data_IF_755406209153
#
_entry.id   IF_755406209153
#
_cell.length_a   1.000
_cell.length_b   1.000
_cell.length_c   1.000
_cell.angle_alpha   90.00
_cell.angle_beta   90.00
_cell.angle_gamma   90.00
#
_symmetry.space_group_name_H-M   'P 1'
#
loop_
_entity.id
_entity.type
_entity.pdbx_description
1 polymer ?
#
# COMPACT_ATOMS: atom_id res chain seq x y z
N UNK A 1 32.79 74.82 32.25
CA UNK A 1 31.63 73.77 32.50
C UNK A 1 31.21 73.32 31.23
N UNK A 2 30.94 72.41 30.91
CA UNK A 2 30.32 71.86 29.69
C UNK A 2 30.09 70.61 30.18
N UNK A 3 28.46 70.66 29.64
CA UNK A 3 27.39 69.65 29.77
C UNK A 3 27.62 69.00 28.58
N UNK A 4 27.84 67.25 28.62
CA UNK A 4 27.84 66.17 27.57
C UNK A 4 26.62 65.96 28.17
N UNK A 5 26.09 65.85 27.08
CA UNK A 5 24.30 64.99 26.52
C UNK A 5 25.01 63.65 25.85
N UNK A 6 24.36 63.14 26.53
CA UNK A 6 24.37 61.44 26.01
C UNK A 6 23.17 61.46 25.54
N UNK A 7 22.86 60.77 24.08
CA UNK A 7 22.05 60.75 23.72
C UNK A 7 21.97 58.69 23.72
N UNK A 8 20.96 57.96 24.33
CA UNK A 8 21.02 56.51 24.51
C UNK A 8 20.06 56.47 22.85
N UNK A 9 20.57 56.02 22.35
CA UNK A 9 19.74 55.26 21.11
C UNK A 9 19.37 53.88 21.46
N UNK A 10 18.04 53.72 22.09
CA UNK A 10 17.54 52.48 22.23
C UNK A 10 16.78 51.94 20.69
N UNK A 11 17.67 50.66 20.31
CA UNK A 11 17.48 49.91 19.05
C UNK A 11 16.01 48.95 20.15
N UNK A 12 14.99 48.95 19.19
CA UNK A 12 13.76 48.01 19.13
C UNK A 12 14.03 47.22 18.58
N UNK A 13 14.52 46.15 18.91
CA UNK A 13 14.58 45.00 18.28
C UNK A 13 12.92 44.33 18.25
N UNK A 14 12.43 44.66 17.35
CA UNK A 14 11.12 43.59 17.50
C UNK A 14 11.04 42.01 17.21
N UNK A 15 11.57 40.90 18.11
CA UNK A 15 10.96 39.85 18.10
C UNK A 15 9.80 39.37 17.38
N UNK A 16 10.10 39.53 16.14
CA UNK A 16 8.95 39.00 15.72
C UNK A 16 8.92 37.55 15.98
N UNK A 17 7.92 37.03 17.37
CA UNK A 17 7.66 35.99 17.43
C UNK A 17 6.39 35.46 16.09
N UNK A 18 6.99 34.30 15.30
CA UNK A 18 6.34 33.49 14.82
C UNK A 18 5.67 32.52 15.55
N UNK A 19 4.35 32.67 16.28
CA UNK A 19 3.49 31.79 16.57
C UNK A 19 3.26 30.65 15.41
N UNK A 20 4.53 29.68 15.54
CA UNK A 20 4.01 28.66 15.11
C UNK A 20 2.95 27.43 15.63
N UNK A 21 1.31 28.16 15.34
CA UNK A 21 0.50 27.22 15.69
C UNK A 21 0.57 25.79 15.12
N UNK A 22 1.26 25.41 16.17
CA UNK A 22 1.45 23.80 15.91
C UNK A 22 0.02 22.92 16.20
N UNK A 23 -0.90 23.11 15.20
CA UNK A 23 -1.57 22.14 14.99
C UNK A 23 -1.21 21.36 14.21
N UNK A 24 -1.17 19.84 14.60
CA UNK A 24 -1.11 18.83 13.35
C UNK A 24 -2.09 19.42 12.34
N UNK A 25 -1.53 19.72 10.46
CA UNK A 25 -2.68 19.64 9.44
C UNK A 25 -2.93 18.25 9.65
N UNK A 26 -4.38 18.04 9.68
CA UNK A 26 -5.39 17.50 9.54
C UNK A 26 -5.28 17.11 7.47
N UNK A 27 -5.69 15.88 7.25
CA UNK A 27 -5.88 15.12 6.21
C UNK A 27 -7.14 14.49 6.22
N UNK A 28 -7.88 14.31 5.07
CA UNK A 28 -8.57 13.87 4.90
C UNK A 28 -9.00 13.20 3.66
N UNK A 29 -9.78 11.88 3.36
CA UNK A 29 -10.00 11.65 2.39
C UNK A 29 -11.18 11.75 2.10
N UNK A 30 -11.17 12.30 0.01
CA UNK A 30 -12.70 12.45 -0.46
C UNK A 30 -13.49 11.75 -0.52
N UNK A 31 -14.51 11.74 -1.10
CA UNK A 31 -15.73 10.85 -0.81
C UNK A 31 -15.64 10.07 -2.60
N UNK A 32 -15.33 11.26 -3.44
CA UNK A 32 -15.26 10.60 -4.90
C UNK A 32 -13.48 10.33 -4.75
N UNK A 33 -13.50 9.15 -5.57
CA UNK A 33 -12.33 8.19 -5.63
C UNK A 33 -11.99 7.46 -7.10
N UNK A 34 -11.09 6.99 -6.97
CA UNK A 34 -10.68 6.58 -8.77
C UNK A 34 -11.90 4.94 -8.32
N UNK A 35 -12.35 4.69 -7.06
CA UNK A 35 -13.07 3.06 -7.75
C UNK A 35 -12.85 2.04 -6.71
N UNK A 36 -13.39 0.38 -6.65
CA UNK A 36 -13.00 -0.54 -6.07
C UNK A 36 -12.34 -1.40 -6.30
N UNK A 37 -11.23 -2.21 -5.76
CA UNK A 37 -10.42 -3.02 -5.76
C UNK A 37 -10.39 -4.13 -4.96
N UNK A 38 -9.62 -5.23 -4.95
CA UNK A 38 -9.94 -6.23 -4.57
C UNK A 38 -8.57 -6.67 -4.67
N UNK A 39 -7.70 -7.04 -3.18
CA UNK A 39 -6.26 -7.70 -3.30
C UNK A 39 -6.36 -9.67 -3.45
N UNK A 40 -4.70 -9.87 -4.18
CA UNK A 40 -4.51 -11.06 -4.37
C UNK A 40 -3.19 -11.60 -3.87
N UNK A 41 -3.22 -12.42 -3.67
CA UNK A 41 -1.46 -13.19 -3.99
C UNK A 41 -1.38 -13.33 -5.08
N UNK A 42 0.15 -12.83 -5.36
CA UNK A 42 0.91 -13.12 -6.54
C UNK A 42 1.47 -14.06 -6.99
N UNK A 43 1.39 -14.96 -7.64
CA UNK A 43 2.20 -16.58 -8.06
C UNK A 43 2.78 -16.28 -9.39
N UNK A 44 4.03 -16.62 -9.66
CA UNK A 44 4.45 -16.99 -11.11
C UNK A 44 3.31 -17.70 -12.19
N UNK A 45 3.23 -17.44 -13.27
CA UNK A 45 1.99 -17.52 -14.16
C UNK A 45 1.81 -18.87 -14.80
N UNK A 46 2.62 -19.94 -14.20
CA UNK A 46 2.24 -21.26 -14.08
C UNK A 46 2.45 -22.11 -13.17
N UNK A 47 2.90 -21.49 -11.48
CA UNK A 47 2.73 -21.89 -10.50
C UNK A 47 1.01 -22.10 -9.91
N UNK A 48 0.69 -22.79 -10.50
CA UNK A 48 -0.79 -23.55 -10.07
C UNK A 48 -0.75 -24.18 -8.66
N UNK A 49 0.13 -24.97 -9.08
CA UNK A 49 0.26 -26.12 -7.42
C UNK A 49 0.13 -25.69 -6.27
N UNK A 50 1.05 -24.33 -6.35
CA UNK A 50 1.87 -23.60 -5.00
C UNK A 50 0.36 -22.56 -4.72
N UNK A 51 -0.60 -21.90 -5.51
CA UNK A 51 -1.42 -21.37 -5.78
C UNK A 51 -2.58 -21.93 -5.53
N UNK A 52 -2.94 -23.23 -5.52
CA UNK A 52 -3.76 -24.05 -5.14
C UNK A 52 -3.46 -24.28 -3.55
N UNK A 53 -2.36 -24.88 -3.26
CA UNK A 53 -2.56 -25.27 -1.83
C UNK A 53 -2.52 -23.91 -0.76
N UNK A 54 -1.65 -23.02 -1.02
CA UNK A 54 -1.89 -21.92 -0.46
C UNK A 54 -3.24 -21.06 0.05
N UNK A 55 -4.16 -21.31 -1.43
CA UNK A 55 -5.68 -20.95 -1.35
C UNK A 55 -6.24 -21.67 -0.45
N UNK A 56 -6.47 -23.65 -0.63
CA UNK A 56 -6.96 -24.47 0.23
C UNK A 56 -6.44 -23.99 1.93
N UNK A 57 -5.51 -23.66 1.86
CA UNK A 57 -5.55 -23.31 3.43
C UNK A 57 -5.65 -22.20 3.97
N UNK A 58 -5.93 -21.32 2.68
CA UNK A 58 -6.86 -19.70 3.22
C UNK A 58 -7.98 -20.23 3.30
N UNK A 59 -8.57 -20.78 2.77
CA UNK A 59 -10.07 -21.72 3.00
C UNK A 59 -10.54 -22.41 4.08
N UNK A 60 -9.33 -23.13 4.39
CA UNK A 60 -9.65 -23.92 6.04
C UNK A 60 -8.76 -22.69 7.43
N UNK A 61 -8.59 -21.80 6.84
CA UNK A 61 -8.15 -20.61 8.11
C UNK A 61 -9.63 -19.69 8.37
N UNK A 62 -10.24 -19.54 6.93
CA UNK A 62 -11.60 -18.97 7.11
C UNK A 62 -12.70 -19.84 7.84
N UNK A 63 -12.53 -21.06 7.29
CA UNK A 63 -13.11 -22.10 7.59
C UNK A 63 -13.19 -22.38 9.19
N UNK A 64 -12.12 -22.85 10.10
CA UNK A 64 -11.93 -22.55 11.17
C UNK A 64 -11.71 -21.16 12.05
N UNK A 65 -11.23 -20.35 11.48
CA UNK A 65 -12.13 -18.70 12.35
C UNK A 65 -10.41 -18.61 12.28
N UNK A 66 -9.46 -18.83 11.68
CA UNK A 66 -8.01 -18.12 12.13
C UNK A 66 -7.99 -17.07 11.30
N UNK A 67 -8.68 -16.83 10.04
CA UNK A 67 -8.26 -15.62 9.20
C UNK A 67 -9.16 -14.72 9.90
N UNK A 68 -10.20 -14.76 10.34
CA UNK A 68 -11.19 -14.22 10.97
C UNK A 68 -10.82 -13.51 12.51
N UNK A 69 -9.97 -13.85 12.75
CA UNK A 69 -8.85 -13.63 14.49
C UNK A 69 -8.20 -12.52 14.40
N UNK A 70 -7.41 -12.98 12.58
CA UNK A 70 -6.47 -11.93 12.34
C UNK A 70 -7.06 -10.80 11.87
N UNK A 71 -8.29 -11.05 11.04
CA UNK A 71 -8.74 -9.85 10.62
C UNK A 71 -9.31 -8.78 11.80
N UNK A 72 -9.64 -9.44 13.00
CA UNK A 72 -10.14 -8.90 13.85
C UNK A 72 -9.00 -8.29 14.86
N UNK A 73 -7.44 -8.46 14.93
CA UNK A 73 -6.53 -8.07 15.28
C UNK A 73 -6.27 -6.95 14.55
N UNK A 74 -6.29 -6.97 13.40
CA UNK A 74 -5.80 -5.62 12.41
C UNK A 74 -6.72 -4.62 11.73
N UNK A 75 -8.29 -5.06 11.79
CA UNK A 75 -9.06 -4.51 11.41
C UNK A 75 -10.23 -4.14 12.76
N UNK A 76 -10.36 -4.06 13.55
CA UNK A 76 -11.01 -4.71 14.83
C UNK A 76 -12.50 -5.27 13.67
N UNK A 77 -12.55 -6.22 13.13
CA UNK A 77 -13.53 -6.69 12.75
C UNK A 77 -12.75 -7.85 11.97
N UNK A 78 -14.22 -9.05 11.93
CA UNK A 78 -13.80 -10.24 11.42
C UNK A 78 -14.44 -10.55 9.61
N UNK A 79 -14.83 -9.46 9.37
CA UNK A 79 -14.94 -9.87 7.99
C UNK A 79 -14.40 -9.03 6.80
N UNK A 80 -13.05 -8.83 7.39
CA UNK A 80 -12.44 -7.86 5.86
C UNK A 80 -11.58 -9.04 5.60
N UNK A 81 -11.58 -10.34 5.77
CA UNK A 81 -11.07 -11.26 5.00
C UNK A 81 -12.13 -11.91 4.38
N UNK A 82 -12.01 -11.77 3.03
CA UNK A 82 -13.02 -12.09 1.94
C UNK A 82 -13.24 -13.73 1.95
N UNK A 83 -14.38 -14.17 1.47
CA UNK A 83 -15.16 -15.49 1.54
C UNK A 83 -15.89 -15.55 0.22
N UNK A 84 -15.84 -16.75 -0.19
CA UNK A 84 -16.98 -17.11 -1.32
C UNK A 84 -16.21 -16.41 -2.61
N UNK A 85 -15.38 -16.43 -2.87
CA UNK A 85 -14.27 -15.18 -4.02
C UNK A 85 -14.15 -16.28 -5.11
N UNK A 86 -14.08 -16.39 -6.45
CA UNK A 86 -13.46 -17.49 -7.34
C UNK A 86 -12.32 -16.46 -7.74
N UNK A 87 -11.34 -17.08 -8.72
CA UNK A 87 -10.32 -16.79 -9.05
C UNK A 87 -10.19 -15.94 -10.00
N UNK A 88 -9.12 -14.83 -10.30
CA UNK A 88 -9.59 -13.97 -11.09
C UNK A 88 -9.35 -14.61 -12.71
N UNK A 89 -8.78 -15.74 -12.54
CA UNK A 89 -8.57 -16.69 -14.27
C UNK A 89 -8.80 -17.95 -13.55
N UNK A 90 -9.58 -18.70 -14.36
CA UNK A 90 -9.63 -20.26 -13.76
C UNK A 90 -7.83 -20.72 -13.43
N UNK A 91 -8.53 -21.92 -12.29
CA UNK A 91 -7.19 -22.59 -11.90
C UNK A 91 -6.61 -23.25 -13.50
N UNK A 92 -5.73 -24.08 -13.37
CA UNK A 92 -5.31 -24.77 -14.76
C UNK A 92 -4.40 -25.86 -14.08
N UNK A 93 -4.58 -27.10 -14.88
CA UNK A 93 -3.51 -28.25 -14.60
C UNK A 93 -2.13 -28.24 -15.56
N UNK A 94 -0.57 -27.77 -15.11
CA UNK A 94 0.15 -27.84 -16.12
C UNK A 94 1.10 -28.86 -15.47
N UNK A 95 1.10 -29.81 -16.82
CA UNK A 95 2.08 -31.08 -16.68
C UNK A 95 3.52 -30.74 -16.70
N UNK A 96 4.20 -31.27 -15.35
CA UNK A 96 5.14 -30.76 -14.77
C UNK A 96 5.60 -29.32 -13.41
N UNK A 97 4.58 -29.40 -13.37
CA UNK A 97 4.16 -28.01 -12.38
C UNK A 97 4.37 -28.64 -10.88
N UNK A 98 5.96 -28.51 -10.61
CA UNK A 98 6.39 -28.45 -9.64
C UNK A 98 6.57 -27.36 -8.18
N UNK A 99 6.21 -26.43 -8.49
CA UNK A 99 6.23 -25.06 -8.02
C UNK A 99 5.77 -25.45 -6.23
N UNK A 100 4.80 -26.60 -5.83
CA UNK A 100 4.56 -26.84 -4.38
C UNK A 100 5.74 -27.39 -4.18
N UNK A 101 6.21 -28.52 -5.03
CA UNK A 101 7.34 -29.68 -4.42
C UNK A 101 9.00 -28.52 -4.37
N UNK A 102 9.10 -27.68 -4.73
CA UNK A 102 10.23 -27.01 -4.78
C UNK A 102 10.42 -26.10 -3.28
N UNK A 103 9.00 -25.31 -2.79
CA UNK A 103 8.75 -24.90 -1.68
C UNK A 103 8.89 -25.88 -0.87
N UNK A 104 8.13 -27.42 -0.86
CA UNK A 104 8.43 -27.78 0.06
C UNK A 104 9.97 -28.54 0.31
N UNK A 105 10.68 -29.00 -0.74
CA UNK A 105 11.90 -29.13 -0.98
C UNK A 105 13.01 -28.09 -0.33
N UNK A 106 13.01 -26.92 -0.12
CA UNK A 106 13.68 -26.05 -0.02
C UNK A 106 13.46 -25.43 1.62
N UNK A 107 12.34 -26.13 1.81
CA UNK A 107 12.02 -25.92 3.39
C UNK A 107 11.44 -24.32 3.59
N UNK A 108 11.29 -23.37 2.63
CA UNK A 108 10.96 -22.00 3.27
C UNK A 108 10.30 -21.35 1.83
N UNK A 109 9.28 -21.12 2.38
CA UNK A 109 8.21 -19.84 1.75
C UNK A 109 8.89 -18.63 1.79
N UNK A 110 9.47 -17.96 0.63
CA UNK A 110 9.83 -16.74 0.48
C UNK A 110 8.67 -15.89 0.43
N UNK A 111 8.62 -14.57 1.10
CA UNK A 111 7.61 -13.89 0.67
C UNK A 111 7.89 -12.43 -0.13
N UNK A 112 7.62 -12.04 -1.03
CA UNK A 112 7.92 -10.37 -1.26
C UNK A 112 7.14 -9.55 -1.24
N UNK A 113 7.69 -8.43 -0.05
CA UNK A 113 6.62 -7.22 -0.33
C UNK A 113 7.70 -5.53 -0.33
N UNK A 114 6.59 -4.82 -0.52
CA UNK A 114 6.88 -3.25 0.07
C UNK A 114 6.66 -3.38 1.38
N UNK A 115 8.30 -2.96 2.60
CA UNK A 115 7.62 -2.84 4.00
C UNK A 115 7.70 -1.71 4.24
N UNK A 116 6.72 -0.92 3.50
CA UNK A 116 6.64 0.56 3.57
C UNK A 116 4.20 0.25 3.35
N UNK A 117 4.01 -0.20 3.80
CA UNK A 117 2.65 -0.87 3.25
C UNK A 117 1.48 -0.98 4.71
N UNK A 118 1.52 -0.28 5.54
CA UNK A 118 0.66 -0.65 6.68
C UNK A 118 -0.64 -0.35 6.04
N UNK A 119 -1.73 -1.20 6.69
CA UNK A 119 -1.13 -2.57 7.91
C UNK A 119 -1.04 -3.86 7.38
N UNK A 120 -0.94 -3.82 6.38
CA UNK A 120 -0.63 -5.24 5.34
C UNK A 120 0.59 -5.59 5.75
N UNK A 121 1.58 -4.78 5.39
CA UNK A 121 2.33 -5.79 5.49
C UNK A 121 3.83 -4.41 5.73
N UNK A 122 4.65 -4.12 7.03
CA UNK A 122 5.23 -3.09 7.37
C UNK A 122 6.55 -3.27 8.37
N UNK A 123 7.41 -2.37 8.62
CA UNK A 123 8.42 -2.31 9.10
C UNK A 123 7.99 -1.74 10.12
N UNK A 124 7.64 -2.11 11.59
CA UNK A 124 7.31 -1.20 13.07
C UNK A 124 8.74 -0.79 13.29
N UNK A 125 8.31 0.38 13.51
CA UNK A 125 9.41 1.24 13.88
C UNK A 125 9.58 1.51 15.30
N UNK A 126 9.38 0.44 16.05
CA UNK A 126 10.06 -0.04 17.57
C UNK A 126 10.37 -1.11 17.68
N UNK A 127 10.24 -2.22 17.04
CA UNK A 127 10.69 -3.87 17.11
C UNK A 127 11.65 -3.70 15.90
N UNK A 128 11.50 -2.72 14.82
CA UNK A 128 12.35 -3.38 13.24
C UNK A 128 12.05 -4.40 12.98
N UNK A 129 11.11 -5.58 13.24
CA UNK A 129 10.45 -7.00 12.73
C UNK A 129 9.21 -5.81 11.61
N UNK A 130 9.17 -6.86 10.44
CA UNK A 130 8.10 -6.80 9.51
C UNK A 130 6.98 -7.54 10.22
N UNK A 131 5.76 -6.79 10.32
CA UNK A 131 4.42 -7.30 10.92
C UNK A 131 3.37 -7.07 9.60
N UNK A 132 2.17 -7.28 10.23
CA UNK A 132 1.17 -7.35 9.11
C UNK A 132 -0.13 -8.09 9.44
N UNK A 133 -1.04 -7.84 8.55
CA UNK A 133 -2.22 -8.34 8.20
C UNK A 133 -1.35 -9.85 7.52
N UNK A 134 -0.86 -9.15 6.19
CA UNK A 134 -0.63 -9.92 5.12
C UNK A 134 0.49 -11.16 5.54
N UNK A 135 1.59 -10.80 6.72
CA UNK A 135 2.06 -11.31 7.39
C UNK A 135 1.92 -12.61 8.58
N UNK A 136 0.85 -11.99 9.13
CA UNK A 136 0.14 -12.63 10.07
C UNK A 136 -0.44 -14.16 9.41
N UNK A 137 -1.24 -13.73 8.16
CA UNK A 137 -1.59 -14.48 7.11
C UNK A 137 -0.91 -15.63 6.61
N UNK A 138 0.53 -15.59 6.41
CA UNK A 138 1.45 -15.71 5.67
C UNK A 138 2.52 -17.16 6.39
N UNK A 139 2.29 -16.45 8.08
CA UNK A 139 2.95 -17.38 8.96
C UNK A 139 2.52 -18.26 8.87
N UNK A 140 1.38 -18.16 9.26
CA UNK A 140 -0.08 -19.14 9.34
C UNK A 140 0.05 -20.34 8.65
N UNK A 141 0.26 -19.59 7.04
CA UNK A 141 0.10 -20.13 5.55
C UNK A 141 1.54 -21.20 5.80
N UNK A 142 2.55 -20.77 6.32
CA UNK A 142 3.75 -21.99 5.66
C UNK A 142 4.26 -22.38 7.01
N UNK A 143 3.35 -22.23 8.48
CA UNK A 143 3.14 -23.77 9.57
C UNK A 143 2.32 -23.97 8.46
N UNK A 144 0.71 -24.16 8.31
CA UNK A 144 0.39 -25.39 7.71
C UNK A 144 1.51 -26.31 6.30
N UNK A 145 2.01 -25.57 5.64
CA UNK A 145 2.64 -26.13 4.78
C UNK A 145 4.17 -27.03 5.45
N UNK A 146 4.39 -26.35 6.60
CA UNK A 146 5.28 -27.29 7.25
C UNK A 146 6.52 -26.58 6.66
N UNK A 147 7.20 -25.28 6.44
CA UNK A 147 7.98 -24.52 5.62
C UNK A 147 8.20 -23.22 6.63
N UNK A 148 9.70 -22.70 6.81
CA UNK A 148 9.82 -21.12 7.27
C UNK A 148 9.33 -20.43 6.83
N UNK A 149 8.89 -19.35 6.81
CA UNK A 149 8.39 -17.82 6.26
C UNK A 149 9.89 -16.87 6.60
N UNK A 150 9.93 -17.20 5.16
CA UNK A 150 11.26 -15.89 4.78
C UNK A 150 10.51 -14.52 4.14
N UNK A 151 10.67 -13.81 5.07
CA UNK A 151 10.35 -12.43 4.27
C UNK A 151 11.32 -11.25 3.79
N UNK A 152 10.93 -11.26 2.37
CA UNK A 152 12.13 -10.44 1.45
C UNK A 152 11.46 -9.23 0.93
N UNK A 153 12.07 -7.82 1.32
CA UNK A 153 11.90 -7.07 0.93
C UNK A 153 12.11 -6.56 -0.14
N UNK A 154 11.16 -5.90 -0.79
CA UNK A 154 11.78 -5.94 -2.80
C UNK A 154 10.99 -4.09 -2.86
N UNK A 155 11.61 -3.87 -4.02
CA UNK A 155 11.34 -2.48 -4.31
C UNK A 155 9.84 -2.90 -5.38
N UNK A 156 8.66 -1.90 -4.98
CA UNK A 156 7.58 -2.70 -5.74
C UNK A 156 7.37 -2.68 -7.10
N UNK A 157 8.40 -1.58 -7.69
CA UNK A 157 8.04 -1.57 -9.17
C UNK A 157 8.86 -2.83 -9.54
N UNK A 158 9.51 -3.46 -9.40
CA UNK A 158 10.46 -4.68 -9.59
C UNK A 158 9.97 -5.50 -9.04
N UNK A 159 8.52 -5.77 -8.39
CA UNK A 159 7.38 -7.16 -7.83
C UNK A 159 7.55 -8.19 -9.03
N UNK A 160 7.92 -8.18 -10.17
CA UNK A 160 7.33 -8.81 -11.12
C UNK A 160 8.71 -9.46 -11.42
N UNK A 161 9.72 -8.78 -11.51
CA UNK A 161 10.86 -9.14 -12.05
C UNK A 161 11.83 -9.96 -10.87
N UNK A 162 11.34 -9.81 -9.85
CA UNK A 162 11.74 -10.76 -8.38
C UNK A 162 11.00 -11.86 -8.71
N UNK A 163 9.60 -11.44 -9.23
CA UNK A 163 8.57 -12.99 -8.63
C UNK A 163 9.41 -14.10 -9.93
N UNK A 164 9.46 -13.15 -11.20
CA UNK A 164 9.69 -14.33 -12.80
C UNK A 164 11.40 -14.56 -12.20
N UNK A 165 12.55 -13.88 -11.59
CA UNK A 165 13.58 -14.19 -11.31
C UNK A 165 14.06 -15.69 -9.74
N UNK A 166 12.55 -15.81 -9.71
CA UNK A 166 12.79 -16.64 -8.40
C UNK A 166 13.55 -15.91 -7.27
N UNK A 167 13.77 -14.94 -6.87
CA UNK A 167 14.01 -14.25 -5.77
C UNK A 167 13.05 -14.30 -4.81
N UNK A 168 11.85 -14.32 -4.90
CA UNK A 168 11.05 -14.32 -3.82
C UNK A 168 9.41 -15.61 -4.98
N UNK A 169 8.73 -16.71 -4.06
CA UNK A 169 8.10 -17.09 -4.43
C UNK A 169 6.83 -16.58 -4.45
N UNK A 170 6.23 -15.96 -3.92
CA UNK A 170 4.83 -15.23 -4.03
C UNK A 170 4.96 -13.58 -3.95
N UNK A 171 4.31 -13.00 -4.24
CA UNK A 171 3.85 -11.42 -3.89
C UNK A 171 2.69 -11.60 -2.85
N UNK A 172 2.74 -11.09 -1.65
CA UNK A 172 2.08 -10.96 -0.69
C UNK A 172 1.55 -9.41 0.01
N UNK A 173 0.96 -8.55 0.03
CA UNK A 173 1.66 -7.21 0.15
C UNK A 173 0.11 -6.25 -0.32
N UNK A 174 -0.99 -6.51 -0.17
CA UNK A 174 -2.18 -6.11 -0.50
C UNK A 174 -2.59 -5.37 -1.93
N UNK A 175 -2.12 -6.71 -2.71
CA UNK A 175 -1.52 -6.19 -4.16
C UNK A 175 -3.11 -6.11 -4.59
N UNK A 176 -3.25 -5.54 -5.97
CA UNK A 176 -4.63 -5.06 -6.23
C UNK A 176 -4.55 -5.92 -7.53
N UNK A 177 -6.10 -6.42 -8.00
CA UNK A 177 -5.89 -7.41 -9.40
C UNK A 177 -6.48 -6.46 -10.14
N UNK A 178 -5.62 -6.25 -11.35
CA UNK A 178 -5.42 -5.75 -12.41
C UNK A 178 -5.56 -6.54 -13.58
N UNK A 179 -5.96 -6.65 -14.85
CA UNK A 179 -5.74 -6.81 -16.23
C UNK A 179 -4.42 -6.97 -16.30
N UNK A 180 -3.10 -6.29 -16.40
CA UNK A 180 -2.11 -6.16 -16.37
C UNK A 180 -1.67 -7.41 -15.48
N UNK A 181 -1.44 -7.29 -14.22
CA UNK A 181 -1.12 -8.77 -13.74
C UNK A 181 -1.43 -10.27 -14.18
N UNK A 182 -2.89 -9.82 -13.66
CA UNK A 182 -3.91 -11.33 -14.29
C UNK A 182 -3.51 -11.63 -15.18
N UNK A 183 -2.68 -10.77 -16.56
CA UNK A 183 -2.25 -11.32 -17.87
C UNK A 183 -0.71 -12.08 -16.95
N UNK A 184 0.10 -11.23 -16.58
CA UNK A 184 1.46 -11.75 -16.40
C UNK A 184 1.93 -12.75 -15.33
N UNK A 185 1.07 -12.92 -14.31
CA UNK A 185 0.79 -13.43 -13.06
C UNK A 185 -0.13 -14.19 -12.89
N UNK A 186 -0.38 -15.38 -11.97
CA UNK A 186 -1.50 -15.88 -11.10
C UNK A 186 -1.54 -15.44 -10.01
N UNK A 187 -3.15 -15.13 -10.04
CA UNK A 187 -4.07 -14.45 -8.71
C UNK A 187 -4.73 -15.63 -7.56
N UNK A 188 -4.39 -15.33 -6.78
CA UNK A 188 -5.32 -16.20 -5.82
C UNK A 188 -6.27 -15.49 -6.14
N UNK A 189 -7.87 -16.23 -5.25
CA UNK A 189 -8.76 -15.28 -5.00
C UNK A 189 -8.73 -14.32 -3.83
N UNK A 190 -9.54 -13.22 -4.47
CA UNK A 190 -10.24 -11.67 -3.70
C UNK A 190 -10.05 -12.19 -2.49
N UNK A 191 -9.02 -11.38 -1.43
CA UNK A 191 -9.28 -11.87 0.20
C UNK A 191 -8.89 -10.53 0.69
N UNK A 192 -9.07 -9.22 0.46
CA UNK A 192 -9.29 -8.36 1.15
C UNK A 192 -9.96 -7.04 0.00
N UNK A 193 -11.25 -6.30 0.27
CA UNK A 193 -11.57 -5.29 -0.35
C UNK A 193 -11.08 -3.80 -0.23
N UNK A 194 -10.71 -3.16 -1.17
CA UNK A 194 -10.04 -1.93 -1.48
C UNK A 194 -10.51 -1.29 -2.52
N UNK A 195 -10.37 0.25 -2.09
CA UNK A 195 -10.18 1.12 -3.14
C UNK A 195 -9.11 2.26 -3.18
N UNK A 196 -9.09 2.94 -4.30
CA UNK A 196 -7.88 3.95 -4.53
C UNK A 196 -9.03 5.49 -4.33
N UNK A 197 -8.04 5.45 -3.54
CA UNK A 197 -8.98 6.88 -2.61
C UNK A 197 -7.91 7.55 -2.70
N UNK A 198 -8.77 9.49 -2.59
CA UNK A 198 -7.86 10.35 -2.76
C UNK A 198 -7.73 11.08 -1.23
N UNK A 199 -6.52 11.57 -0.64
CA UNK A 199 -6.28 12.24 0.62
C UNK A 199 -5.78 13.31 0.24
N UNK A 200 -6.12 14.41 0.80
CA UNK A 200 -6.01 16.58 0.41
C UNK A 200 -5.73 17.07 2.57
N UNK A 201 -5.03 17.84 2.52
CA UNK A 201 -5.19 18.74 3.43
C UNK A 201 -6.48 18.86 3.81
N UNK A 202 -7.11 18.92 4.96
CA UNK A 202 -8.02 19.61 5.38
C UNK A 202 -8.31 20.95 5.15
N UNK A 203 -9.84 21.85 4.47
CA UNK A 203 -9.90 22.84 3.85
C UNK A 203 -9.18 23.00 2.64
N UNK A 204 -8.51 21.84 1.82
CA UNK A 204 -8.50 21.84 0.16
C UNK A 204 -9.61 22.65 -0.78
N UNK A 205 -8.89 23.08 -1.49
CA UNK A 205 -10.08 23.08 -2.32
C UNK A 205 -10.66 22.37 -3.15
N UNK A 206 -9.30 21.31 -3.22
CA UNK A 206 -9.77 19.87 -3.83
C UNK A 206 -10.89 19.35 -3.17
N UNK A 207 -12.11 18.60 -3.66
CA UNK A 207 -13.27 18.44 -3.29
C UNK A 207 -13.57 16.63 -4.09
N UNK A 208 -12.92 16.94 -5.61
CA UNK A 208 -13.62 15.83 -6.77
C UNK A 208 -12.38 15.31 -7.03
N UNK A 209 -12.28 14.34 -7.68
CA UNK A 209 -11.36 14.07 -9.17
C UNK A 209 -10.92 15.45 -9.96
N UNK A 210 -12.42 15.90 -10.69
CA UNK A 210 -12.05 17.18 -11.56
C UNK A 210 -11.44 18.42 -10.89
N UNK A 211 -10.99 18.09 -9.51
CA UNK A 211 -10.23 19.41 -9.14
C UNK A 211 -8.82 19.24 -9.14
N UNK A 212 -8.06 18.00 -9.80
CA UNK A 212 -7.19 17.50 -9.48
C UNK A 212 -6.44 18.26 -10.93
N UNK A 213 -7.23 18.82 -11.64
CA UNK A 213 -7.28 19.34 -12.70
C UNK A 213 -5.68 20.29 -12.46
N UNK A 214 -4.72 20.14 -13.34
CA UNK A 214 -3.19 21.16 -12.94
C UNK A 214 -2.55 20.68 -11.87
N UNK A 215 -2.64 20.00 -10.87
CA UNK A 215 -2.32 19.76 -9.51
C UNK A 215 -1.58 18.76 -9.63
N UNK A 216 -0.64 18.83 -8.41
CA UNK A 216 0.55 17.77 -8.42
C UNK A 216 0.12 16.47 -7.36
N UNK A 217 0.02 15.11 -8.32
CA UNK A 217 -0.68 14.34 -7.56
C UNK A 217 0.22 13.17 -7.12
N UNK A 218 0.84 12.85 -6.03
CA UNK A 218 1.80 11.68 -5.75
C UNK A 218 1.12 10.41 -5.66
N UNK A 219 1.95 9.60 -5.88
CA UNK A 219 1.18 8.24 -5.77
C UNK A 219 2.58 7.34 -5.92
N UNK A 220 2.30 5.94 -5.37
CA UNK A 220 3.26 4.87 -5.44
C UNK A 220 3.74 4.78 -6.79
N UNK A 221 5.15 4.39 -7.37
CA UNK A 221 5.48 3.71 -8.49
C UNK A 221 5.47 2.36 -8.98
N UNK A 222 4.85 1.93 -9.51
CA UNK A 222 4.18 0.82 -9.86
C UNK A 222 3.39 -0.08 -8.68
N UNK A 223 2.05 0.87 -8.70
CA UNK A 223 0.98 0.46 -7.74
C UNK A 223 -0.07 0.54 -8.96
N UNK A 224 -1.35 -0.15 -8.04
CA UNK A 224 -2.65 -0.07 -9.11
C UNK A 224 -3.11 1.56 -9.18
N UNK A 225 -2.46 2.37 -8.30
CA UNK A 225 -3.44 3.76 -8.12
C UNK A 225 -2.99 4.82 -9.75
N UNK A 226 -1.71 4.26 -10.09
CA UNK A 226 -1.52 5.20 -11.31
C UNK A 226 -2.41 4.58 -12.45
N UNK A 227 -2.97 3.46 -12.78
CA UNK A 227 -3.70 2.55 -13.29
C UNK A 227 -5.05 3.19 -13.40
N UNK A 228 -5.29 3.24 -12.00
CA UNK A 228 -6.64 3.70 -11.83
C UNK A 228 -7.01 5.39 -12.09
N UNK A 229 -5.92 6.18 -12.14
CA UNK A 229 -6.01 7.67 -12.46
C UNK A 229 -5.87 7.09 -13.65
N UNK A 230 -4.57 6.77 -14.75
CA UNK A 230 -4.69 6.69 -16.15
C UNK A 230 -6.17 5.86 -16.55
N UNK A 231 -6.93 5.26 -16.21
CA UNK A 231 -8.18 4.55 -16.09
C UNK A 231 -9.64 5.91 -16.75
N UNK A 232 -9.32 6.47 -15.89
CA UNK A 232 -9.87 8.37 -16.33
C UNK A 232 -9.35 8.53 -17.09
N UNK A 233 -9.19 9.02 -18.43
CA UNK A 233 -8.65 9.58 -18.77
C UNK A 233 -9.32 11.06 -18.94
N UNK A 234 -10.29 11.56 -18.69
CA UNK A 234 -10.61 12.80 -18.53
C UNK A 234 -9.93 13.56 -17.44
N UNK A 235 -9.85 12.81 -16.34
CA UNK A 235 -8.98 13.07 -14.92
C UNK A 235 -7.48 13.32 -14.97
N UNK A 236 -7.14 12.25 -15.87
CA UNK A 236 -5.33 12.00 -16.38
C UNK A 236 -4.88 12.81 -16.95
N UNK A 237 -5.81 13.34 -18.05
CA UNK A 237 -5.16 14.11 -19.05
C UNK A 237 -5.35 16.23 -18.71
N UNK A 238 -6.40 15.88 -17.46
CA UNK A 238 -6.85 17.43 -16.86
C UNK A 238 -5.51 17.44 -15.68
N UNK A 239 -4.92 16.42 -15.01
CA UNK A 239 -3.88 16.64 -14.33
C UNK A 239 -2.57 17.00 -15.44
N UNK A 240 -2.33 16.39 -15.88
CA UNK A 240 -1.19 16.91 -17.16
C UNK A 240 -1.28 17.89 -17.54
N UNK A 241 -2.36 18.53 -17.62
CA UNK A 241 -2.39 20.43 -18.22
C UNK A 241 -2.38 21.10 -16.96
N UNK A 242 -0.96 21.32 -16.76
CA UNK A 242 0.08 22.49 -15.90
C UNK A 242 0.06 21.65 -14.51
N UNK A 243 -0.31 20.48 -14.21
CA UNK A 243 0.53 19.88 -12.87
C UNK A 243 0.98 18.50 -13.44
N UNK A 244 1.39 17.45 -12.88
CA UNK A 244 1.81 16.59 -12.86
C UNK A 244 1.79 15.22 -11.78
N UNK A 245 1.75 13.34 -12.31
CA UNK A 245 2.17 12.71 -11.67
C UNK A 245 3.28 12.99 -11.41
N UNK A 246 3.44 12.66 -9.52
CA UNK A 246 4.61 12.79 -9.12
C UNK A 246 5.06 11.10 -8.20
N UNK A 247 5.90 10.18 -9.07
CA UNK A 247 5.67 8.78 -8.47
C UNK A 247 7.07 8.97 -7.46
N UNK A 248 6.30 8.20 -6.01
CA UNK A 248 7.22 7.82 -4.79
C UNK A 248 7.77 6.37 -4.85
N UNK A 249 8.89 5.83 -4.04
CA UNK A 249 8.96 4.62 -4.21
C UNK A 249 8.18 3.41 -3.08
N UNK A 250 7.74 4.61 -2.33
CA UNK A 250 7.11 3.90 -1.35
C UNK A 250 5.79 4.68 -1.43
N UNK A 251 4.67 4.32 -0.46
CA UNK A 251 3.09 5.62 -0.01
C UNK A 251 3.80 6.25 1.17
N UNK A 252 4.88 5.92 2.33
CA UNK A 252 5.14 6.55 3.75
C UNK A 252 5.56 8.57 2.74
N UNK A 253 6.43 7.96 2.09
CA UNK A 253 7.47 9.50 1.53
C UNK A 253 6.53 10.14 0.57
N UNK A 254 5.50 9.50 -0.20
CA UNK A 254 4.63 10.28 -0.74
C UNK A 254 3.61 10.95 0.07
N UNK A 255 3.25 10.13 0.83
CA UNK A 255 2.28 11.14 2.19
C UNK A 255 3.40 12.37 2.99
N UNK A 256 4.45 12.00 3.43
CA UNK A 256 5.64 12.78 3.60
C UNK A 256 5.41 14.32 2.53
N UNK A 257 5.69 14.02 1.35
CA UNK A 257 5.26 15.19 0.35
C UNK A 257 4.01 15.86 0.43
N UNK A 258 3.41 15.27 0.56
CA UNK A 258 1.81 15.58 0.69
C UNK A 258 1.73 16.92 2.43
N UNK A 259 2.45 16.19 3.10
CA UNK A 259 2.47 16.82 4.16
C UNK A 259 3.25 18.43 4.41
N UNK A 260 4.14 18.17 3.37
CA UNK A 260 4.90 19.24 3.49
C UNK A 260 4.48 20.61 2.22
N UNK A 261 3.48 20.14 1.67
CA UNK A 261 3.18 21.00 0.46
C UNK A 261 3.99 20.89 -0.45
N UNK A 262 4.16 19.53 -1.34
CA UNK A 262 5.07 19.69 -2.40
C UNK A 262 3.93 19.03 -3.38
N UNK A 263 3.51 18.44 -3.01
CA UNK A 263 2.14 17.64 -3.82
C UNK A 263 0.81 17.87 -3.18
N UNK A 264 0.23 18.13 -3.88
CA UNK A 264 -1.54 18.66 -3.84
C UNK A 264 -2.52 17.66 -3.01
N UNK A 265 -2.38 16.46 -3.68
CA UNK A 265 -2.81 15.14 -3.62
C UNK A 265 -2.18 14.30 -3.51
N UNK A 266 -2.97 12.85 -2.79
CA UNK A 266 -1.86 11.58 -2.61
C UNK A 266 -2.74 10.62 -2.99
N UNK A 267 -2.83 9.95 -4.09
CA UNK A 267 -3.58 8.51 -4.95
C UNK A 267 -3.11 7.53 -4.24
N UNK A 268 -3.86 6.90 -3.43
CA UNK A 268 -3.35 5.52 -2.19
C UNK A 268 -4.32 4.39 -2.27
N UNK A 269 -4.26 3.28 -2.04
CA UNK A 269 -4.86 2.69 -1.48
C UNK A 269 -5.47 2.74 0.23
N UNK A 270 -6.88 2.53 -0.36
CA UNK A 270 -7.52 3.10 1.19
C UNK A 270 -7.15 2.26 2.53
N UNK A 271 -7.01 1.11 2.32
CA UNK A 271 -6.45 0.43 3.08
C UNK A 271 -5.55 1.07 4.19
N UNK A 272 -4.07 1.66 3.67
CA UNK A 272 -3.17 2.22 3.58
C UNK A 272 -3.38 3.76 4.44
N UNK A 273 -4.34 4.36 3.06
CA UNK A 273 -4.10 5.85 3.05
C UNK A 273 -5.14 5.94 4.66
N UNK A 274 -5.99 5.44 5.02
CA UNK A 274 -6.65 5.33 6.54
C UNK A 274 -6.05 5.29 7.31
N UNK A 275 -4.72 4.09 7.33
CA UNK A 275 -4.41 3.86 8.56
C UNK A 275 -3.26 5.18 8.94
N UNK A 276 -2.53 5.10 7.34
CA UNK A 276 -1.81 6.44 7.74
C UNK A 276 -2.06 7.79 8.63
N UNK A 277 -3.21 8.03 8.08
CA UNK A 277 -4.01 9.07 8.92
C UNK A 277 -4.30 8.94 10.29
N UNK A 278 -4.69 8.06 10.16
CA UNK A 278 -4.81 7.45 11.84
C UNK A 278 -3.63 7.48 12.64
N UNK A 279 -2.64 7.18 12.03
CA UNK A 279 -1.47 6.98 12.95
C UNK A 279 -0.21 8.03 12.89
N UNK A 280 -0.37 9.29 12.50
CA UNK A 280 0.50 10.32 11.97
C UNK A 280 0.05 11.40 11.95
#
# INVERSE_FOLDING_TARGET
MKRILALVLAALTAVVLLASCGGSAKYIVLEDNFGAEEYAIGFRKDDYALAAKVQEILDEMSSDGTAGKISETWFGNKDAFLTGKEFPRAMQTVDGDNSLQYVLDKGTLVLGLDESFPPMGYRDSKTGEVVGFDIDLAKEVATRLGVELVIQPINWDAKELELNGKNIDLIWNGMSITDERTANMFLSKPYVANAQIIIVPEGSAIKTRADLAGKKVALQRGSSALEAVQADEETYNAILNGGEIVEFDDNITAYLDLKSGRVDAFVVDKVVGEWIIKNN
#
